data_IF_368576880590
#
_entry.id   IF_368576880590
#
_cell.length_a   1.000
_cell.length_b   1.000
_cell.length_c   1.000
_cell.angle_alpha   90.00
_cell.angle_beta   90.00
_cell.angle_gamma   90.00
#
_symmetry.space_group_name_H-M   'P 1'
#
loop_
_entity.id
_entity.type
_entity.pdbx_description
1 polymer ?
#
# COMPACT_ATOMS: atom_id res chain seq x y z
N UNK A 1 -18.47 -5.21 -3.58
CA UNK A 1 -17.44 -4.86 -1.96
C UNK A 1 -15.94 -5.05 -2.96
N UNK A 2 -15.32 -4.35 -3.39
CA UNK A 2 -14.09 -4.87 -4.67
C UNK A 2 -12.50 -4.09 -2.76
N UNK A 3 -11.95 -4.83 -2.63
CA UNK A 3 -11.01 -4.52 -1.85
C UNK A 3 -9.68 -4.43 -2.58
N UNK A 4 -9.23 -3.00 -1.64
CA UNK A 4 -7.95 -2.76 -2.56
C UNK A 4 -7.15 -2.73 -1.51
N UNK A 5 -5.67 -2.74 -1.51
CA UNK A 5 -4.36 -3.03 -0.92
C UNK A 5 -3.22 -1.88 -1.34
N UNK A 6 -3.42 -1.09 -0.19
CA UNK A 6 -1.74 -0.81 -0.44
C UNK A 6 -0.40 -1.22 -0.52
N UNK A 7 0.52 -0.61 -0.93
CA UNK A 7 1.45 -1.40 -0.98
C UNK A 7 2.79 -0.70 -0.19
N UNK A 8 3.28 0.39 -0.44
CA UNK A 8 4.10 0.96 0.84
C UNK A 8 3.74 0.89 2.39
N UNK A 9 4.20 0.22 3.06
CA UNK A 9 4.11 -0.01 4.77
C UNK A 9 2.90 -1.03 4.66
N UNK A 10 2.83 -1.99 3.90
CA UNK A 10 1.17 -2.99 3.81
C UNK A 10 2.07 -4.17 3.33
N UNK A 11 2.58 -3.79 1.92
CA UNK A 11 3.16 -5.23 1.18
C UNK A 11 4.51 -5.11 1.16
N UNK A 12 5.16 -4.45 0.89
CA UNK A 12 6.64 -4.19 0.91
C UNK A 12 7.08 -2.84 1.93
N UNK A 13 7.77 -3.12 2.88
CA UNK A 13 8.63 -2.83 4.38
C UNK A 13 9.34 -1.35 3.51
N UNK A 14 8.88 -0.13 3.22
CA UNK A 14 9.38 1.22 2.83
C UNK A 14 9.83 1.64 3.66
N UNK A 15 9.50 2.13 5.21
CA UNK A 15 10.17 2.72 6.42
C UNK A 15 11.22 2.07 6.65
N UNK A 16 11.49 0.98 6.73
CA UNK A 16 12.62 0.18 6.94
C UNK A 16 13.92 0.13 5.98
N UNK A 17 13.57 0.00 4.59
CA UNK A 17 14.27 0.28 3.59
C UNK A 17 14.84 1.95 3.30
N UNK A 18 13.93 3.12 3.70
CA UNK A 18 13.85 4.05 3.81
C UNK A 18 15.56 4.37 4.72
N UNK A 19 14.87 3.87 6.35
CA UNK A 19 15.45 3.78 7.40
C UNK A 19 17.00 3.25 7.07
N UNK A 20 17.23 2.72 6.17
CA UNK A 20 18.50 1.53 5.84
C UNK A 20 19.17 2.27 4.76
N UNK A 21 18.66 3.26 4.23
CA UNK A 21 19.25 3.61 3.05
C UNK A 21 19.75 5.70 3.29
N UNK A 22 19.28 6.37 4.45
CA UNK A 22 19.05 7.25 4.87
C UNK A 22 19.71 7.78 6.00
N UNK A 23 18.74 6.70 6.99
CA UNK A 23 19.90 6.83 8.60
C UNK A 23 18.42 7.15 9.27
N UNK A 24 17.82 7.38 8.84
CA UNK A 24 16.29 7.97 9.79
C UNK A 24 15.09 7.65 8.84
N UNK A 25 13.90 7.08 9.74
CA UNK A 25 12.50 6.64 9.58
C UNK A 25 11.68 8.24 9.18
N UNK A 26 10.93 7.86 7.84
CA UNK A 26 10.01 8.91 7.45
C UNK A 26 9.19 9.62 8.21
N UNK A 27 9.35 10.96 8.32
CA UNK A 27 8.14 11.50 9.43
C UNK A 27 6.77 11.08 8.66
N UNK A 28 5.90 10.62 9.52
CA UNK A 28 4.54 10.85 8.80
C UNK A 28 3.28 11.83 9.98
N UNK A 29 2.56 12.69 9.42
CA UNK A 29 2.28 12.71 7.73
C UNK A 29 3.19 14.16 7.20
N UNK A 30 4.08 13.47 5.86
CA UNK A 30 4.61 14.37 5.00
C UNK A 30 5.98 14.90 5.59
N UNK A 31 6.73 13.73 5.97
CA UNK A 31 8.33 14.31 6.21
C UNK A 31 9.24 13.14 5.06
N UNK A 32 8.51 12.58 4.11
CA UNK A 32 9.29 11.81 3.43
C UNK A 32 9.94 12.54 2.52
N UNK A 33 11.27 12.26 2.08
CA UNK A 33 11.86 12.79 1.55
C UNK A 33 12.60 12.83 -0.11
N UNK A 34 11.25 12.93 -0.82
CA UNK A 34 11.27 12.03 -2.46
C UNK A 34 12.44 12.82 -2.92
N UNK A 35 13.28 13.82 -2.98
CA UNK A 35 14.56 14.07 -3.74
C UNK A 35 15.83 13.02 -3.33
N UNK A 36 15.53 12.52 -2.07
CA UNK A 36 16.57 11.49 -1.60
C UNK A 36 15.99 10.28 -2.42
N UNK A 37 14.68 9.36 -2.07
CA UNK A 37 14.06 8.70 -3.03
C UNK A 37 14.44 8.47 -4.23
N UNK A 38 14.27 10.06 -4.85
CA UNK A 38 14.14 9.46 -6.24
C UNK A 38 16.03 9.87 -6.96
N UNK A 39 16.77 9.96 -6.24
CA UNK A 39 18.45 9.85 -6.58
C UNK A 39 18.95 8.02 -5.99
N UNK A 40 17.94 7.35 -5.60
CA UNK A 40 18.40 6.15 -5.61
C UNK A 40 17.78 5.43 -6.71
N UNK A 41 18.42 4.92 -7.66
CA UNK A 41 18.09 3.65 -8.52
C UNK A 41 17.20 2.84 -7.91
N UNK A 42 16.02 2.26 -8.57
CA UNK A 42 15.52 0.75 -8.54
C UNK A 42 15.26 0.84 -7.00
N UNK A 43 14.48 2.38 -6.25
CA UNK A 43 14.13 1.91 -5.23
C UNK A 43 13.12 1.06 -4.66
N UNK A 44 12.08 1.43 -5.02
CA UNK A 44 10.78 0.84 -4.67
C UNK A 44 11.21 -1.32 -5.24
N UNK A 45 11.87 -1.41 -5.93
CA UNK A 45 12.25 -2.69 -7.08
C UNK A 45 12.46 -3.22 -5.83
N UNK A 46 13.45 -2.99 -4.97
CA UNK A 46 14.96 -3.10 -4.10
C UNK A 46 14.17 -3.23 -2.52
N UNK A 47 12.76 -2.95 -2.10
CA UNK A 47 12.34 -3.18 -1.01
C UNK A 47 11.99 -5.12 -0.65
N UNK A 48 12.25 -4.78 0.67
CA UNK A 48 11.89 -6.22 1.36
C UNK A 48 10.45 -6.47 1.41
N UNK A 49 9.83 -7.30 1.54
CA UNK A 49 8.53 -7.63 1.68
C UNK A 49 8.18 -7.28 3.09
N UNK A 50 6.85 -6.93 4.00
CA UNK A 50 6.64 -6.96 4.93
C UNK A 50 6.68 -7.96 5.83
N UNK A 51 7.09 -8.38 6.96
CA UNK A 51 7.55 -9.45 7.73
C UNK A 51 6.36 -10.86 7.96
N UNK A 52 5.11 -9.83 7.84
CA UNK A 52 3.71 -10.77 8.06
C UNK A 52 2.89 -10.54 6.90
N UNK A 53 3.96 -10.34 5.41
CA UNK A 53 3.12 -10.13 4.17
C UNK A 53 1.90 -11.55 4.10
N UNK A 54 2.93 -12.57 4.32
CA UNK A 54 2.30 -14.23 3.99
C UNK A 54 0.87 -14.50 5.01
N UNK A 55 0.84 -13.99 6.40
CA UNK A 55 -0.57 -13.81 6.76
C UNK A 55 -1.46 -12.88 5.93
N UNK A 56 -1.21 -11.89 6.24
CA UNK A 56 -1.98 -11.10 5.25
C UNK A 56 -2.17 -11.40 4.15
N UNK A 57 -1.30 -11.61 3.05
CA UNK A 57 -1.81 -12.30 1.67
C UNK A 57 -2.71 -13.46 1.75
N UNK A 58 -2.62 -14.84 2.59
CA UNK A 58 -3.28 -15.92 2.71
C UNK A 58 -4.70 -15.60 2.79
N UNK A 59 -4.99 -14.39 3.96
CA UNK A 59 -6.39 -13.96 3.77
C UNK A 59 -6.94 -13.20 2.96
N UNK A 60 -6.22 -12.87 2.18
CA UNK A 60 -6.70 -11.19 0.64
C UNK A 60 -6.51 -12.11 -0.37
N UNK A 61 -6.08 -13.32 -0.55
CA UNK A 61 -5.67 -13.57 -2.37
C UNK A 61 -7.17 -14.00 -2.77
N UNK A 62 -7.79 -14.61 -2.16
CA UNK A 62 -8.87 -15.41 -2.92
C UNK A 62 -10.10 -14.29 -2.67
N UNK A 63 -10.03 -13.30 -2.06
CA UNK A 63 -10.56 -11.86 -2.52
C UNK A 63 -10.25 -10.85 -3.88
N UNK A 64 -9.24 -11.41 -4.68
CA UNK A 64 -8.40 -10.93 -5.73
C UNK A 64 -8.39 -9.09 -5.52
N UNK A 65 -7.87 -9.15 -4.55
CA UNK A 65 -7.50 -7.73 -4.16
C UNK A 65 -7.03 -6.93 -5.22
N UNK A 66 -7.51 -5.37 -5.73
CA UNK A 66 -6.50 -4.34 -6.34
C UNK A 66 -5.48 -4.06 -5.39
N UNK A 67 -3.99 -4.26 -5.96
CA UNK A 67 -2.99 -3.52 -5.21
C UNK A 67 -3.21 -1.44 -5.53
N UNK A 68 -3.69 -0.71 -4.95
CA UNK A 68 -4.09 0.96 -5.13
C UNK A 68 -2.74 1.40 -4.24
N UNK A 69 -1.59 1.69 -4.90
CA UNK A 69 -0.62 2.28 -5.01
C UNK A 69 -0.45 3.85 -5.15
N UNK A 70 0.02 4.57 -3.90
CA UNK A 70 0.68 6.24 -4.34
C UNK A 70 2.12 5.96 -5.43
N UNK A 71 2.22 6.58 -6.22
CA UNK A 71 3.63 7.19 -6.97
C UNK A 71 3.67 8.62 -6.24
N UNK A 72 4.59 9.09 -6.48
CA UNK A 72 5.36 10.81 -6.01
C UNK A 72 5.32 10.80 -7.33
N UNK A 73 4.71 12.19 -7.66
CA UNK A 73 5.10 13.14 -8.98
C UNK A 73 6.37 12.91 -9.67
N UNK A 74 7.22 13.06 -8.72
CA UNK A 74 8.78 13.32 -8.45
C UNK A 74 9.85 12.36 -9.31
N UNK A 75 9.05 10.95 -9.26
CA UNK A 75 9.59 9.70 -9.24
C UNK A 75 9.11 8.84 -10.68
N UNK A 76 9.78 9.09 -11.47
CA UNK A 76 8.97 8.61 -12.61
C UNK A 76 9.43 6.79 -12.85
N UNK A 77 10.48 6.31 -12.15
CA UNK A 77 10.32 4.93 -12.06
C UNK A 77 9.50 4.28 -11.22
N UNK A 78 8.66 5.05 -10.53
CA UNK A 78 7.86 4.56 -9.17
C UNK A 78 6.88 3.41 -9.74
N UNK A 79 6.13 4.00 -10.78
CA UNK A 79 5.18 3.14 -10.96
C UNK A 79 5.74 1.75 -11.90
N UNK A 80 6.91 1.63 -12.92
CA UNK A 80 7.33 0.60 -13.23
C UNK A 80 7.59 -0.27 -12.10
N UNK A 81 9.01 0.03 -11.40
CA UNK A 81 9.28 -0.20 -10.06
C UNK A 81 8.38 -1.19 -9.31
N UNK A 82 7.39 -0.79 -9.09
CA UNK A 82 6.06 -1.16 -8.26
C UNK A 82 5.70 -2.32 -8.84
N UNK A 83 5.20 -2.48 -10.26
CA UNK A 83 5.35 -3.66 -11.09
C UNK A 83 5.60 -4.84 -10.84
N UNK A 84 6.99 -4.38 -11.15
CA UNK A 84 7.97 -5.15 -11.02
C UNK A 84 8.16 -6.11 -10.32
N UNK A 85 8.01 -5.21 -8.89
CA UNK A 85 8.02 -5.68 -7.51
C UNK A 85 7.46 -7.10 -7.51
N UNK A 86 5.69 -6.25 -7.32
CA UNK A 86 4.77 -7.03 -6.94
C UNK A 86 4.42 -8.55 -8.45
N UNK A 87 4.94 -8.21 -9.35
CA UNK A 87 4.98 -9.73 -10.02
C UNK A 87 5.77 -10.63 -9.50
N UNK A 88 7.11 -10.04 -8.79
CA UNK A 88 8.00 -10.89 -8.43
C UNK A 88 7.53 -11.58 -7.15
N UNK A 89 6.71 -10.97 -6.44
CA UNK A 89 6.61 -10.78 -5.01
C UNK A 89 5.14 -11.44 -4.73
N UNK A 90 4.60 -11.10 -5.62
CA UNK A 90 3.07 -11.46 -5.22
C UNK A 90 2.50 -11.90 -6.90
N UNK A 91 2.79 -13.05 -7.62
CA UNK A 91 2.49 -13.09 -8.73
C UNK A 91 1.18 -13.17 -9.19
N UNK A 92 0.31 -13.88 -8.02
CA UNK A 92 -1.11 -13.82 -8.10
C UNK A 92 -1.96 -12.32 -8.36
N UNK A 93 -0.98 -11.28 -8.34
CA UNK A 93 -1.79 -9.80 -8.25
C UNK A 93 -2.32 -9.49 -9.83
N UNK A 94 -3.15 -9.70 -10.44
CA UNK A 94 -3.61 -9.35 -11.35
C UNK A 94 -3.94 -7.84 -11.55
N UNK A 95 -4.06 -7.12 -10.96
CA UNK A 95 -4.73 -6.15 -11.21
C UNK A 95 -3.83 -4.59 -9.89
N UNK A 96 -2.91 -3.34 -10.67
CA UNK A 96 -2.20 -2.80 -10.28
C UNK A 96 -2.64 -1.24 -11.06
N UNK A 97 -3.40 -0.46 -9.81
CA UNK A 97 -3.60 0.77 -10.13
C UNK A 97 -2.20 1.91 -9.17
N UNK A 98 -1.43 2.21 -10.02
CA UNK A 98 -0.50 3.58 -9.69
C UNK A 98 -1.10 5.08 -9.70
N UNK A 99 -1.58 5.65 -8.63
CA UNK A 99 -2.17 7.03 -8.96
C UNK A 99 -0.94 7.82 -7.92
N UNK A 100 -1.64 9.08 -7.46
CA UNK A 100 -1.49 10.14 -6.56
C UNK A 100 -1.75 9.75 -5.33
N UNK A 101 -0.99 9.70 -4.22
CA UNK A 101 -1.93 8.72 -2.95
C UNK A 101 -3.54 9.38 -2.46
N UNK A 102 -3.01 10.74 -3.00
CA UNK A 102 -4.29 11.97 -2.76
C UNK A 102 -5.84 11.71 -3.54
N UNK A 103 -5.22 10.90 -4.52
CA UNK A 103 -6.45 10.47 -5.56
C UNK A 103 -7.12 9.44 -5.27
N UNK A 104 -6.56 7.97 -4.31
CA UNK A 104 -7.31 6.91 -4.18
C UNK A 104 -8.41 6.88 -4.39
N UNK A 105 -9.27 8.39 -3.44
CA UNK A 105 -10.77 8.12 -3.49
C UNK A 105 -11.35 8.37 -4.54
N UNK A 106 -10.62 8.41 -5.68
CA UNK A 106 -11.64 8.80 -7.11
C UNK A 106 -12.25 7.34 -7.31
N UNK A 107 -11.04 6.15 -6.85
CA UNK A 107 -10.99 4.46 -7.31
C UNK A 107 -12.37 3.87 -6.37
N UNK A 108 -12.53 4.68 -5.24
CA UNK A 108 -13.66 4.16 -4.64
C UNK A 108 -15.31 4.30 -4.77
N UNK A 109 -15.89 3.13 -4.79
CA UNK A 109 -17.24 3.20 -4.94
C UNK A 109 -17.82 3.15 -3.74
N UNK A 110 -19.33 3.52 -3.34
CA UNK A 110 -19.73 3.11 -2.10
C UNK A 110 -19.75 1.59 -1.50
N UNK A 111 -19.47 1.14 -0.04
CA UNK A 111 -19.27 0.01 0.02
C UNK A 111 -17.68 -1.03 0.26
N UNK A 112 -16.93 0.01 -1.03
CA UNK A 112 -15.39 -0.85 -0.90
C UNK A 112 -14.82 -0.65 -0.12
N UNK A 113 -13.54 -1.75 0.39
CA UNK A 113 -12.32 -1.21 1.00
C UNK A 113 -11.23 -1.22 0.57
N UNK A 114 -10.48 -0.19 1.70
CA UNK A 114 -9.25 0.18 1.07
C UNK A 114 -8.45 -0.20 3.11
N UNK A 115 -7.18 -0.76 2.54
CA UNK A 115 -6.44 -1.39 3.74
C UNK A 115 -5.07 -0.52 3.34
N UNK A 116 -4.67 0.64 4.08
CA UNK A 116 -3.77 1.59 3.72
C UNK A 116 -3.12 1.80 5.22
N UNK A 117 -1.63 1.87 5.21
CA UNK A 117 -0.90 2.18 6.55
C UNK A 117 -1.16 3.91 6.83
N UNK A 118 -1.27 4.38 6.09
CA UNK A 118 -1.09 6.01 6.16
C UNK A 118 -2.28 6.46 6.23
N UNK A 119 -3.06 6.93 7.23
CA UNK A 119 -4.38 7.21 7.92
C UNK A 119 -4.62 8.60 7.40
N UNK A 120 -3.73 9.46 6.43
CA UNK A 120 -3.94 10.64 5.98
C UNK A 120 -4.96 10.44 4.82
N UNK A 121 -5.35 9.60 4.08
CA UNK A 121 -6.07 9.22 3.26
C UNK A 121 -7.54 8.64 3.72
N UNK A 122 -7.28 8.72 4.83
CA UNK A 122 -8.94 7.81 5.35
C UNK A 122 -10.35 8.81 5.22
N UNK A 123 -10.13 9.78 5.51
CA UNK A 123 -11.33 10.55 5.35
C UNK A 123 -11.60 11.22 3.88
N UNK A 124 -11.09 10.81 3.04
CA UNK A 124 -11.39 11.17 1.70
C UNK A 124 -11.66 9.55 0.94
N UNK A 125 -11.68 8.73 1.59
CA UNK A 125 -12.13 7.40 1.48
C UNK A 125 -13.39 7.00 2.16
N UNK A 126 -13.54 7.42 3.12
CA UNK A 126 -14.77 7.37 3.66
C UNK A 126 -15.36 8.52 2.88
N UNK A 127 -15.43 9.06 2.84
CA UNK A 127 -16.07 10.57 2.63
C UNK A 127 -16.25 9.97 1.04
N UNK A 128 -16.40 8.89 0.42
CA UNK A 128 -16.75 8.38 -1.05
C UNK A 128 -17.45 7.20 -0.98
N UNK A 129 -17.85 7.10 0.37
CA UNK A 129 -18.58 5.84 1.00
C UNK A 129 -18.49 4.57 0.88
N UNK A 130 -16.81 4.98 1.20
CA UNK A 130 -15.58 3.63 1.14
C UNK A 130 -15.98 2.85 2.81
N UNK A 131 -15.06 1.42 2.97
CA UNK A 131 -15.01 1.34 4.29
C UNK A 131 -12.90 1.42 4.55
N UNK A 132 -12.45 1.55 5.04
CA UNK A 132 -11.46 1.79 5.83
C UNK A 132 -10.76 0.68 6.91
N UNK A 133 -9.44 0.24 6.72
CA UNK A 133 -9.07 -0.74 7.57
C UNK A 133 -7.68 0.46 6.99
N UNK A 134 -6.87 0.91 8.88
CA UNK A 134 -5.86 1.44 9.18
C UNK A 134 -5.05 -0.12 9.20
N UNK A 135 -4.15 -0.27 8.13
CA UNK A 135 -3.23 -1.52 8.59
C UNK A 135 -1.91 -0.99 9.63
N UNK A 136 -1.93 -2.23 11.03
CA UNK A 136 -0.77 -1.86 11.61
C UNK A 136 0.16 -3.38 11.77
N UNK A 137 -0.88 -4.30 11.42
CA UNK A 137 -0.03 -5.64 11.02
C UNK A 137 -1.00 -6.64 10.51
N UNK A 138 -0.82 -7.47 10.02
CA UNK A 138 -1.41 -8.33 9.01
C UNK A 138 -2.44 -9.17 10.24
N UNK A 139 -2.38 -9.59 11.21
CA UNK A 139 -3.27 -9.86 12.23
C UNK A 139 -4.43 -8.75 13.04
N UNK A 140 -3.94 -7.73 12.94
CA UNK A 140 -5.00 -6.71 13.38
C UNK A 140 -5.94 -6.52 11.74
N UNK A 141 -5.38 -6.32 10.19
CA UNK A 141 -6.16 -6.07 9.48
C UNK A 141 -7.11 -7.77 9.49
N UNK A 142 -6.44 -8.54 9.56
CA UNK A 142 -7.43 -10.06 9.37
C UNK A 142 -8.50 -9.89 10.54
N UNK A 143 -8.30 -9.39 11.93
CA UNK A 143 -9.68 -9.27 12.77
C UNK A 143 -10.93 -8.31 12.56
N UNK A 144 -10.02 -7.08 11.92
CA UNK A 144 -10.79 -6.20 11.22
C UNK A 144 -11.61 -6.91 9.79
N UNK A 145 -10.68 -7.21 9.32
CA UNK A 145 -12.38 -8.12 8.20
C UNK A 145 -13.26 -9.00 8.65
N UNK A 146 -12.51 -9.63 9.75
CA UNK A 146 -13.63 -10.56 10.46
C UNK A 146 -14.98 -9.78 11.07
N UNK A 147 -14.48 -8.82 11.58
CA UNK A 147 -15.56 -7.66 11.94
C UNK A 147 -16.52 -7.11 10.89
N UNK A 148 -16.05 -7.23 9.99
CA UNK A 148 -16.41 -6.82 8.77
C UNK A 148 -17.58 -7.88 7.87
N UNK A 149 -17.62 -8.95 8.34
CA UNK A 149 -17.91 -10.25 7.95
C UNK A 149 -17.83 -10.88 6.78
N UNK A 150 -16.38 -10.12 6.26
CA UNK A 150 -15.76 -10.74 4.97
C UNK A 150 -14.58 -12.19 5.47
N UNK A 151 -14.72 -13.23 5.08
CA UNK A 151 -14.13 -14.29 4.63
C UNK A 151 -12.57 -14.88 4.27
#
# INVERSE_FOLDING_TARGET
MQIYVDMDGVLADFDSHYKKLFGYTPIRPGGCDWKLVNGVEDFYLNMKEMPDLGVLWERLYLHNPIVLTGIPRQINAAENDKRKWLKVHLPLVTQIICCQAKDKYQYCKPGDLLIDDYARHKQAWTNAGGIWITHTSALDTCRQLDSLGIA
#
